data_IF_584759780046
#
_entry.id   IF_584759780046
#
_cell.length_a   1.000
_cell.length_b   1.000
_cell.length_c   1.000
_cell.angle_alpha   90.00
_cell.angle_beta   90.00
_cell.angle_gamma   90.00
#
_symmetry.space_group_name_H-M   'P 1'
#
loop_
_entity.id
_entity.type
_entity.pdbx_description
1 polymer ?
#
# COMPACT_ATOMS: atom_id res chain seq x y z
N UNK A 1 -14.64 -8.70 -15.27
CA UNK A 1 -13.31 -7.72 -15.68
C UNK A 1 -12.15 -8.01 -15.20
N UNK A 2 -11.33 -8.15 -16.53
CA UNK A 2 -9.72 -8.91 -16.55
C UNK A 2 -9.29 -9.04 -15.53
N UNK A 3 -8.83 -10.01 -14.29
CA UNK A 3 -7.57 -9.32 -13.44
C UNK A 3 -6.74 -8.52 -14.21
N UNK A 4 -5.70 -8.35 -13.03
CA UNK A 4 -4.39 -7.66 -13.69
C UNK A 4 -3.47 -9.02 -13.82
N UNK A 5 -3.69 -10.05 -13.27
CA UNK A 5 -2.29 -11.44 -13.67
C UNK A 5 -2.68 -11.89 -15.12
N UNK A 6 -4.01 -11.68 -15.58
CA UNK A 6 -4.14 -12.01 -16.60
C UNK A 6 -3.99 -11.10 -17.83
N UNK A 7 -3.71 -9.81 -17.79
CA UNK A 7 -3.29 -8.89 -18.58
C UNK A 7 -2.06 -9.46 -19.40
N UNK A 8 -1.97 -8.60 -20.78
CA UNK A 8 -0.69 -9.18 -21.55
C UNK A 8 0.83 -9.06 -20.84
N UNK A 9 1.83 -9.23 -20.51
CA UNK A 9 3.19 -8.70 -19.73
C UNK A 9 3.20 -7.43 -20.49
N UNK A 10 3.00 -6.90 -21.57
CA UNK A 10 3.42 -5.76 -21.87
C UNK A 10 2.67 -5.17 -21.18
N UNK A 11 0.99 -4.83 -20.96
CA UNK A 11 0.34 -4.36 -20.08
C UNK A 11 0.88 -4.12 -18.43
N UNK A 12 1.48 -4.84 -17.93
CA UNK A 12 1.91 -4.83 -16.77
C UNK A 12 2.98 -4.58 -16.79
N UNK A 13 4.04 -4.37 -17.63
CA UNK A 13 5.24 -3.19 -17.46
C UNK A 13 4.83 -2.50 -17.89
N UNK A 14 4.56 -1.61 -18.86
CA UNK A 14 3.64 -0.62 -18.83
C UNK A 14 2.86 0.24 -17.55
N UNK A 15 2.12 -0.64 -16.93
CA UNK A 15 1.54 -0.13 -15.70
C UNK A 15 2.60 -0.13 -14.62
N UNK A 16 3.62 -1.20 -14.40
CA UNK A 16 4.37 -1.16 -13.45
C UNK A 16 5.51 0.37 -13.65
N UNK A 17 5.79 0.61 -15.35
CA UNK A 17 6.60 2.13 -15.06
C UNK A 17 5.64 2.89 -15.01
N UNK A 18 3.96 3.11 -15.20
CA UNK A 18 3.00 3.67 -15.01
C UNK A 18 3.33 4.29 -12.76
N UNK A 19 3.35 3.39 -12.24
CA UNK A 19 3.31 3.17 -10.81
C UNK A 19 4.90 3.66 -10.21
N UNK A 20 5.66 3.19 -11.01
CA UNK A 20 7.47 3.98 -10.66
C UNK A 20 7.49 5.22 -11.32
N UNK A 21 7.08 5.79 -12.15
CA UNK A 21 6.96 7.01 -12.90
C UNK A 21 6.21 8.11 -11.60
N UNK A 22 5.06 7.71 -11.26
CA UNK A 22 4.25 7.75 -10.30
C UNK A 22 5.14 8.71 -9.04
N UNK A 23 5.70 7.03 -8.59
CA UNK A 23 6.39 7.07 -7.56
C UNK A 23 7.56 8.29 -7.46
N UNK A 24 8.40 8.23 -8.91
CA UNK A 24 9.18 9.21 -9.23
C UNK A 24 9.11 10.50 -8.87
N UNK A 25 7.30 10.99 -9.08
CA UNK A 25 7.16 12.20 -8.69
C UNK A 25 7.14 12.80 -7.46
N UNK A 26 6.59 12.05 -6.24
CA UNK A 26 6.12 11.78 -5.23
C UNK A 26 7.95 11.85 -4.30
N UNK A 27 8.85 10.89 -4.92
CA UNK A 27 9.77 10.75 -4.00
C UNK A 27 11.10 12.07 -4.50
N UNK A 28 11.68 12.56 -3.17
CA UNK A 28 12.60 13.69 -2.90
C UNK A 28 13.98 12.70 -3.85
N UNK A 29 14.50 13.90 -5.15
CA UNK A 29 15.94 14.09 -5.21
C UNK A 29 17.04 12.73 -4.78
N UNK A 30 16.73 12.82 -3.27
CA UNK A 30 17.94 12.77 -2.21
C UNK A 30 17.75 11.19 -2.09
N UNK A 31 16.24 10.58 -2.42
CA UNK A 31 15.80 9.45 -2.27
C UNK A 31 15.60 8.48 -3.96
N UNK A 32 15.74 9.12 -4.81
CA UNK A 32 15.63 8.46 -6.11
C UNK A 32 16.43 7.06 -5.84
N UNK A 33 15.33 6.18 -5.84
CA UNK A 33 15.75 4.69 -5.23
C UNK A 33 17.00 4.37 -6.86
N UNK A 34 17.85 4.47 -6.17
CA UNK A 34 19.55 4.03 -6.62
C UNK A 34 19.17 2.03 -6.71
N UNK A 35 18.28 2.19 -7.75
CA UNK A 35 18.06 0.81 -8.64
C UNK A 35 18.36 1.32 -10.01
N UNK A 36 19.82 2.24 -10.24
CA UNK A 36 19.91 2.09 -11.67
C UNK A 36 20.94 1.43 -12.06
N UNK A 37 21.55 0.06 -10.78
CA UNK A 37 22.52 -0.82 -10.75
C UNK A 37 21.69 -2.39 -11.68
N UNK A 38 20.10 -2.05 -11.91
CA UNK A 38 20.01 -3.58 -12.92
C UNK A 38 19.54 -2.75 -13.87
N UNK A 39 19.63 -1.85 -14.77
CA UNK A 39 19.59 -1.45 -16.11
C UNK A 39 21.01 -1.51 -16.66
N UNK A 40 21.89 -1.66 -16.27
CA UNK A 40 23.31 -1.35 -17.22
C UNK A 40 23.62 -3.14 -18.00
N UNK A 41 22.84 -4.15 -17.99
CA UNK A 41 23.11 -5.30 -18.19
C UNK A 41 22.82 -5.61 -19.35
N UNK A 42 21.86 -4.85 -19.82
CA UNK A 42 21.16 -4.95 -21.02
C UNK A 42 21.43 -4.34 -22.26
N UNK A 43 22.85 -3.96 -22.61
CA UNK A 43 23.71 -3.70 -23.76
C UNK A 43 24.69 -3.51 -23.70
N UNK A 44 25.33 -5.68 -23.91
CA UNK A 44 26.03 -5.51 -24.70
C UNK A 44 26.41 -6.83 -24.53
N UNK A 45 25.84 -7.63 -25.19
CA UNK A 45 26.43 -9.11 -26.23
C UNK A 45 25.28 -9.66 -26.75
N UNK A 46 25.50 -9.82 -27.64
CA UNK A 46 24.74 -10.35 -29.07
C UNK A 46 25.23 -11.66 -28.55
N UNK A 47 24.35 -12.93 -27.97
CA UNK A 47 23.81 -14.20 -28.15
C UNK A 47 23.32 -14.69 -27.69
N UNK A 48 21.79 -15.61 -28.79
CA UNK A 48 20.77 -16.11 -28.30
C UNK A 48 20.22 -15.81 -27.10
N UNK A 49 18.76 -15.54 -27.47
CA UNK A 49 17.76 -15.48 -25.86
C UNK A 49 17.70 -16.85 -25.66
N UNK A 50 17.72 -16.94 -24.30
CA UNK A 50 17.74 -17.99 -23.67
C UNK A 50 16.05 -17.50 -23.38
N UNK A 51 15.30 -18.74 -23.81
CA UNK A 51 13.60 -18.86 -23.44
C UNK A 51 13.17 -19.00 -22.21
N UNK A 52 12.52 -17.79 -21.48
CA UNK A 52 12.43 -17.53 -20.31
C UNK A 52 10.83 -18.57 -20.18
N UNK A 53 11.26 -19.62 -20.27
CA UNK A 53 9.79 -20.55 -19.66
C UNK A 53 9.20 -19.86 -18.64
N UNK A 54 7.87 -19.13 -18.18
CA UNK A 54 7.26 -19.12 -17.40
C UNK A 54 7.03 -20.55 -16.62
N UNK A 55 7.55 -21.27 -16.47
CA UNK A 55 6.84 -22.37 -15.14
C UNK A 55 6.67 -21.62 -13.56
N UNK A 56 5.15 -21.86 -13.10
CA UNK A 56 4.71 -21.94 -12.16
C UNK A 56 5.36 -22.23 -11.35
N UNK A 57 6.56 -21.89 -10.75
CA UNK A 57 7.03 -22.18 -9.52
C UNK A 57 5.93 -21.76 -8.11
N UNK A 58 5.89 -22.62 -7.59
CA UNK A 58 5.12 -22.85 -6.30
C UNK A 58 5.67 -21.66 -4.90
N UNK A 59 5.67 -21.05 -4.89
CA UNK A 59 5.90 -19.85 -3.73
C UNK A 59 5.82 -20.83 -2.53
N UNK A 60 7.30 -20.69 -2.58
CA UNK A 60 7.94 -21.33 -1.18
C UNK A 60 6.93 -20.70 -0.26
N UNK A 61 6.48 -22.07 0.81
CA UNK A 61 6.03 -21.62 2.27
C UNK A 61 7.01 -20.39 3.30
N UNK A 62 6.02 -19.30 3.01
CA UNK A 62 6.76 -17.97 3.94
C UNK A 62 6.79 -18.64 5.51
N UNK A 63 8.11 -19.18 5.83
CA UNK A 63 8.42 -20.10 6.99
C UNK A 63 8.09 -18.59 7.57
N UNK A 64 7.52 -19.38 8.41
CA UNK A 64 6.74 -18.78 10.00
C UNK A 64 7.86 -17.75 11.17
N UNK A 65 8.49 -17.03 10.79
CA UNK A 65 9.89 -16.62 11.76
C UNK A 65 10.17 -15.10 11.06
N UNK A 66 9.08 -13.57 11.86
CA UNK A 66 9.55 -13.27 11.64
C UNK A 66 10.99 -12.72 12.03
N UNK A 67 11.49 -12.48 11.11
CA UNK A 67 13.16 -11.39 11.28
C UNK A 67 13.13 -10.67 12.39
N UNK A 68 14.07 -10.71 13.67
CA UNK A 68 14.24 -9.94 14.47
C UNK A 68 14.28 -8.49 14.23
N UNK A 69 13.31 -7.77 13.62
CA UNK A 69 13.58 -6.31 13.81
C UNK A 69 12.36 -5.65 14.02
N UNK A 70 11.87 -5.95 14.64
CA UNK A 70 10.17 -5.77 15.39
C UNK A 70 10.35 -4.44 15.71
N UNK A 71 11.55 -3.40 16.35
CA UNK A 71 11.29 -2.33 16.82
C UNK A 71 11.81 -1.27 16.19
N UNK A 72 11.77 -0.94 15.20
CA UNK A 72 11.33 0.27 14.47
C UNK A 72 10.50 0.52 13.44
N UNK A 73 9.69 1.74 14.22
CA UNK A 73 8.43 2.64 13.39
C UNK A 73 9.15 2.22 12.38
N UNK A 74 8.14 3.03 11.42
CA UNK A 74 8.95 3.50 9.83
C UNK A 74 9.58 4.13 9.60
N UNK A 75 10.49 3.85 8.26
CA UNK A 75 11.45 4.59 8.29
C UNK A 75 11.44 6.20 8.13
N UNK A 76 12.19 6.84 8.79
CA UNK A 76 12.11 8.44 8.94
C UNK A 76 13.01 8.92 7.70
N UNK A 77 13.56 8.16 7.19
CA UNK A 77 14.33 8.08 5.43
C UNK A 77 13.79 8.12 4.72
N UNK A 78 12.70 7.54 4.30
CA UNK A 78 11.65 7.00 3.02
C UNK A 78 10.38 7.85 3.29
N UNK A 79 10.46 9.46 3.53
CA UNK A 79 9.60 10.29 3.23
C UNK A 79 9.29 10.53 1.86
N UNK A 80 7.98 10.47 1.45
CA UNK A 80 7.37 11.07 0.29
C UNK A 80 7.10 12.68 0.32
N UNK A 81 7.07 13.78 -0.90
CA UNK A 81 6.79 14.66 -0.86
C UNK A 81 4.82 15.13 -1.00
N UNK A 82 4.96 15.89 0.19
CA UNK A 82 3.45 16.31 0.44
C UNK A 82 2.83 16.96 -0.59
N UNK A 83 1.57 16.54 -0.97
CA UNK A 83 0.26 16.18 -1.97
C UNK A 83 -0.30 17.17 -1.12
N UNK A 84 -1.04 18.53 -1.49
CA UNK A 84 -2.22 19.17 -1.08
C UNK A 84 -3.22 18.80 -1.85
N UNK A 85 -3.81 18.10 -2.60
CA UNK A 85 -5.04 18.05 -3.39
C UNK A 85 -5.16 16.59 -2.92
N UNK A 86 -4.25 15.19 -2.56
CA UNK A 86 -4.25 13.90 -1.99
C UNK A 86 -4.65 14.32 -0.77
N UNK A 87 -3.90 15.10 -0.10
CA UNK A 87 -4.35 15.17 1.35
C UNK A 87 -5.33 15.55 1.30
N UNK A 88 -6.40 16.49 0.64
CA UNK A 88 -7.66 17.52 0.87
C UNK A 88 -9.08 15.87 0.19
N UNK A 89 -8.35 15.46 -0.83
CA UNK A 89 -8.82 13.79 -1.06
C UNK A 89 -9.14 12.96 0.38
N UNK A 90 -7.83 12.24 1.01
CA UNK A 90 -7.99 11.53 1.99
C UNK A 90 -8.61 11.87 3.29
N UNK A 91 -8.74 13.63 3.16
CA UNK A 91 -9.77 14.44 4.46
C UNK A 91 -10.60 14.52 4.55
N UNK A 92 -10.96 14.47 3.02
CA UNK A 92 -12.56 14.10 2.67
C UNK A 92 -12.63 13.13 2.93
N UNK A 93 -12.42 11.83 2.36
CA UNK A 93 -12.57 10.59 3.12
C UNK A 93 -12.79 10.60 4.74
N UNK A 94 -11.62 10.86 5.52
CA UNK A 94 -12.08 10.80 7.28
C UNK A 94 -13.46 11.73 7.37
N UNK A 95 -13.81 12.40 6.99
CA UNK A 95 -15.35 13.36 6.81
C UNK A 95 -16.46 12.35 6.69
N UNK A 96 -16.26 12.12 5.33
CA UNK A 96 -17.25 10.89 5.11
C UNK A 96 -17.98 9.99 5.36
N UNK A 97 -16.79 9.18 6.27
CA UNK A 97 -17.21 7.99 7.03
C UNK A 97 -17.00 8.12 8.29
N UNK A 98 -16.63 9.49 9.20
CA UNK A 98 -16.70 9.92 10.45
C UNK A 98 -15.35 9.19 11.18
N UNK A 99 -13.60 8.77 10.38
CA UNK A 99 -13.37 7.72 11.14
C UNK A 99 -12.46 9.84 11.12
N UNK A 100 -11.11 9.03 12.12
CA UNK A 100 -10.22 10.45 12.66
C UNK A 100 -9.05 10.56 11.33
N UNK A 101 -8.87 9.61 10.56
CA UNK A 101 -7.93 9.57 9.57
C UNK A 101 -8.11 8.74 8.47
N UNK A 102 -7.50 9.54 7.34
CA UNK A 102 -7.92 8.15 6.01
C UNK A 102 -6.43 8.61 5.24
N UNK A 103 -6.14 7.36 4.24
CA UNK A 103 -4.65 7.22 3.66
C UNK A 103 -5.26 6.90 2.18
N UNK A 104 -4.38 7.28 1.51
CA UNK A 104 -4.43 7.19 0.00
C UNK A 104 -2.88 6.41 -0.48
N UNK A 105 -3.06 5.32 -0.87
CA UNK A 105 -1.87 4.36 -1.25
C UNK A 105 -1.72 3.94 -2.41
N UNK A 106 -0.63 3.50 -3.08
CA UNK A 106 -0.29 2.40 -3.92
C UNK A 106 0.50 1.53 -3.39
N UNK A 107 0.05 0.46 -3.59
CA UNK A 107 0.78 -1.05 -3.52
C UNK A 107 1.87 -1.57 -4.66
N UNK A 108 2.83 -1.86 -4.49
CA UNK A 108 3.23 -2.92 -5.21
C UNK A 108 3.31 -4.52 -4.39
N UNK A 109 4.03 -5.30 -5.19
CA UNK A 109 4.92 -7.01 -4.33
C UNK A 109 5.63 -6.68 -3.29
N UNK A 110 5.97 -5.54 -3.03
CA UNK A 110 7.03 -5.82 -1.90
C UNK A 110 6.95 -4.32 -0.74
N UNK A 111 5.86 -3.27 -1.14
CA UNK A 111 5.89 -1.94 -0.59
C UNK A 111 4.60 -1.58 -1.02
N UNK A 112 4.26 -0.71 0.45
CA UNK A 112 3.28 -0.03 0.52
C UNK A 112 3.54 1.74 0.45
N UNK A 113 2.97 2.75 -0.58
CA UNK A 113 3.66 3.64 -0.61
C UNK A 113 2.15 5.04 -0.35
N UNK A 114 2.03 5.17 0.60
CA UNK A 114 1.23 5.90 1.17
C UNK A 114 1.51 7.71 0.52
N UNK A 115 0.69 7.55 0.04
CA UNK A 115 0.65 9.34 -0.58
C UNK A 115 -0.05 10.21 -0.42
N UNK A 116 -0.18 10.21 0.42
CA UNK A 116 -1.12 11.06 1.42
C UNK A 116 -1.50 10.22 2.82
N UNK A 117 -1.96 10.79 3.75
CA UNK A 117 -2.53 10.73 5.01
C UNK A 117 -3.25 12.45 5.28
N UNK A 118 -4.29 12.38 5.96
CA UNK A 118 -5.25 13.49 6.35
C UNK A 118 -6.02 12.76 7.38
N UNK A 119 -5.61 13.55 8.67
CA UNK A 119 -6.55 13.96 9.94
C UNK A 119 -8.05 14.97 9.19
N UNK A 120 -9.13 14.82 10.05
CA UNK A 120 -10.21 15.60 10.00
C UNK A 120 -9.93 17.22 10.46
N UNK A 121 -8.67 17.54 11.44
CA UNK A 121 -8.05 18.62 11.48
C UNK A 121 -6.85 19.13 10.56
N UNK A 122 -6.36 18.39 10.00
CA UNK A 122 -5.34 18.80 9.29
C UNK A 122 -5.12 19.63 7.96
N UNK A 123 -4.35 20.90 8.53
CA UNK A 123 -3.95 22.11 7.45
C UNK A 123 -3.74 21.53 5.59
N UNK A 124 -4.40 21.92 5.16
CA UNK A 124 -4.16 21.75 3.45
C UNK A 124 -3.53 22.47 3.05
N UNK A 125 -2.85 23.94 3.90
CA UNK A 125 -1.67 24.93 3.55
C UNK A 125 -0.58 24.62 4.67
N UNK A 126 -0.22 24.38 5.77
CA UNK A 126 0.28 23.98 6.52
C UNK A 126 0.83 22.80 6.72
N UNK A 127 1.98 22.32 6.53
CA UNK A 127 2.56 20.86 6.78
C UNK A 127 2.02 20.28 7.48
N UNK A 128 1.80 19.48 8.03
CA UNK A 128 1.85 18.84 9.66
C UNK A 128 0.67 19.19 10.90
N UNK A 129 0.39 20.62 10.34
CA UNK A 129 -0.45 21.37 11.19
C UNK A 129 -1.55 20.56 11.73
N UNK A 130 -1.70 20.31 12.69
CA UNK A 130 -3.73 19.55 13.21
C UNK A 130 -3.39 20.19 14.70
N UNK A 131 -4.98 19.42 14.78
CA UNK A 131 -5.32 19.75 16.48
C UNK A 131 -4.68 19.23 17.18
N UNK A 132 -4.24 19.43 18.44
CA UNK A 132 -3.41 18.46 19.76
C UNK A 132 -4.57 16.86 19.91
N UNK A 133 -3.94 15.97 19.75
CA UNK A 133 -4.79 14.68 19.83
C UNK A 133 -4.60 14.36 18.25
N UNK A 134 -4.92 14.87 17.13
CA UNK A 134 -5.15 14.16 15.61
C UNK A 134 -4.40 14.77 15.05
N UNK A 135 -2.93 14.69 15.03
CA UNK A 135 -1.65 14.11 14.76
C UNK A 135 -1.49 13.62 13.35
N UNK A 136 -0.82 13.55 12.42
CA UNK A 136 -0.20 12.22 11.56
C UNK A 136 0.55 11.46 11.67
N UNK A 137 -0.13 10.46 11.63
CA UNK A 137 0.68 9.15 12.23
C UNK A 137 1.82 8.71 11.65
N UNK A 138 1.65 8.76 9.65
CA UNK A 138 2.80 8.51 9.08
C UNK A 138 3.02 9.07 8.33
N UNK A 139 1.91 10.18 7.27
CA UNK A 139 2.44 11.01 6.31
C UNK A 139 2.71 10.20 5.45
N UNK A 140 3.12 11.47 4.23
CA UNK A 140 3.55 10.58 2.91
C UNK A 140 4.78 9.58 2.88
N UNK A 141 4.80 8.84 2.44
CA UNK A 141 5.89 7.73 2.85
C UNK A 141 6.22 5.95 2.60
N UNK A 142 7.08 5.82 2.30
CA UNK A 142 7.17 4.33 2.02
C UNK A 142 7.26 3.50 3.45
N UNK A 143 6.44 2.22 3.27
CA UNK A 143 6.23 1.23 4.34
C UNK A 143 6.44 -0.52 3.57
N UNK A 144 7.29 -1.18 4.83
CA UNK A 144 7.77 -2.42 4.09
C UNK A 144 6.17 -3.03 3.94
N UNK A 145 5.75 -3.82 3.29
CA UNK A 145 4.61 -4.32 3.36
C UNK A 145 3.87 -5.16 4.53
N UNK A 146 5.18 -5.88 5.60
CA UNK A 146 5.16 -6.73 6.65
C UNK A 146 4.65 -5.68 7.59
N UNK A 147 4.88 -4.52 7.40
CA UNK A 147 4.59 -3.56 8.39
C UNK A 147 3.18 -3.18 8.43
N UNK A 148 2.45 -2.98 7.03
CA UNK A 148 1.00 -2.38 6.80
C UNK A 148 0.44 -3.46 7.40
N UNK A 149 -1.51 -2.67 7.18
CA UNK A 149 -2.48 -3.56 7.49
C UNK A 149 -2.67 -4.54 5.89
N UNK A 150 -2.68 -6.05 6.19
CA UNK A 150 -2.88 -6.94 5.16
C UNK A 150 -1.97 -7.32 3.84
N UNK A 151 -0.83 -7.86 4.14
CA UNK A 151 0.33 -8.10 2.73
C UNK A 151 -1.36 -9.30 1.49
N UNK A 152 -2.11 -9.35 2.34
CA UNK A 152 -3.31 -10.07 1.17
C UNK A 152 -3.61 -9.36 0.23
N UNK A 153 -4.23 -7.88 0.68
CA UNK A 153 -5.22 -7.16 0.31
C UNK A 153 -5.18 -6.84 -1.51
N UNK A 154 -4.04 -6.83 -1.94
CA UNK A 154 -3.35 -7.31 -3.61
C UNK A 154 -4.28 -8.50 -4.27
N UNK A 155 -4.03 -9.73 -3.33
CA UNK A 155 -4.72 -11.08 -3.61
C UNK A 155 -6.66 -11.08 -3.72
N UNK A 156 -6.85 -10.21 -2.55
CA UNK A 156 -8.07 -10.18 -2.49
C UNK A 156 -9.07 -9.46 -3.16
N UNK A 157 -8.31 -8.24 -3.90
CA UNK A 157 -8.82 -7.18 -4.62
C UNK A 157 -8.74 -7.38 -6.14
N UNK A 158 -7.94 -8.74 -6.37
CA UNK A 158 -7.55 -8.97 -8.05
C UNK A 158 -8.09 -10.31 -8.24
N UNK A 159 -8.66 -11.32 -6.67
CA UNK A 159 -9.27 -12.53 -6.90
C UNK A 159 -10.37 -12.53 -8.03
N UNK A 160 -10.60 -13.53 -8.97
CA UNK A 160 -11.37 -14.10 -10.00
C UNK A 160 -12.65 -14.62 -9.70
N UNK A 161 -12.87 -15.23 -8.68
CA UNK A 161 -13.93 -15.71 -7.98
C UNK A 161 -13.85 -15.27 -6.45
N UNK A 162 -14.96 -15.86 -5.56
CA UNK A 162 -15.30 -15.58 -4.13
C UNK A 162 -14.37 -16.94 -3.36
N UNK A 163 -13.12 -17.19 -4.15
CA UNK A 163 -12.51 -18.32 -3.70
C UNK A 163 -11.55 -18.07 -2.33
N UNK A 164 -11.98 -17.03 -1.12
CA UNK A 164 -11.37 -16.10 -0.49
C UNK A 164 -11.91 -14.76 -0.08
N UNK A 165 -13.35 -14.88 -0.33
CA UNK A 165 -13.97 -13.88 0.43
C UNK A 165 -14.12 -14.47 1.80
N UNK A 166 -14.11 -13.42 2.69
CA UNK A 166 -13.99 -13.49 4.00
C UNK A 166 -15.17 -12.57 4.15
N UNK A 167 -16.27 -13.37 5.19
CA UNK A 167 -17.18 -12.43 5.86
C UNK A 167 -17.75 -13.03 7.79
N UNK A 168 -17.65 -12.70 8.49
CA UNK A 168 -17.53 -12.60 9.85
C UNK A 168 -17.72 -11.35 10.15
N UNK A 169 -17.97 -11.70 11.91
CA UNK A 169 -18.33 -10.23 12.64
C UNK A 169 -17.45 -9.25 13.14
N UNK A 170 -16.28 -9.91 12.36
CA UNK A 170 -14.82 -9.10 12.66
C UNK A 170 -14.66 -8.16 11.23
N UNK A 171 -14.50 -9.27 10.10
CA UNK A 171 -14.10 -8.98 8.45
C UNK A 171 -14.83 -9.38 7.59
N UNK A 172 -15.02 -8.37 6.74
CA UNK A 172 -15.58 -8.38 5.27
C UNK A 172 -14.41 -8.02 4.38
N UNK A 173 -14.30 -9.26 3.78
CA UNK A 173 -13.37 -9.07 2.61
C UNK A 173 -13.48 -9.54 1.25
N UNK A 174 -13.38 -9.00 0.20
CA UNK A 174 -13.90 -9.50 -1.06
C UNK A 174 -12.90 -8.63 -2.25
N UNK A 175 -13.49 -8.20 -3.21
CA UNK A 175 -13.03 -7.75 -4.35
C UNK A 175 -13.42 -6.26 -4.36
N UNK A 176 -14.12 -5.97 -3.90
CA UNK A 176 -14.69 -4.25 -3.68
C UNK A 176 -13.96 -3.83 -2.65
N UNK A 177 -14.16 -4.79 -1.22
CA UNK A 177 -13.95 -4.22 -0.04
C UNK A 177 -13.13 -5.05 0.72
N UNK A 178 -12.27 -4.55 2.01
CA UNK A 178 -11.39 -5.08 3.16
C UNK A 178 -11.84 -4.04 4.21
N UNK A 179 -12.89 -4.93 5.36
CA UNK A 179 -13.67 -3.79 6.39
C UNK A 179 -13.11 -4.83 7.57
N UNK A 180 -12.51 -4.06 8.40
CA UNK A 180 -11.89 -4.74 9.55
C UNK A 180 -12.81 -3.88 10.91
N UNK A 181 -14.15 -4.49 11.47
CA UNK A 181 -15.03 -3.43 12.39
C UNK A 181 -13.96 -3.62 13.71
N UNK A 182 -13.07 -4.20 14.22
CA UNK A 182 -12.06 -4.31 15.36
C UNK A 182 -10.59 -4.73 15.59
N UNK A 183 -9.69 -4.37 15.09
CA UNK A 183 -8.23 -4.86 14.76
C UNK A 183 -7.63 -5.48 16.21
N UNK A 184 -8.43 -4.39 17.30
CA UNK A 184 -7.71 -5.20 18.66
C UNK A 184 -8.42 -6.44 18.97
N UNK A 185 -9.33 -7.11 18.05
CA UNK A 185 -10.48 -8.55 18.32
C UNK A 185 -9.86 -9.61 17.51
N UNK A 186 -8.58 -9.18 16.74
CA UNK A 186 -8.38 -9.95 15.79
C UNK A 186 -6.79 -10.00 16.18
N UNK A 187 -6.52 -11.19 16.63
CA UNK A 187 -5.46 -12.00 16.78
C UNK A 187 -4.24 -11.42 16.30
N UNK A 188 -3.82 -11.46 15.10
CA UNK A 188 -2.97 -11.27 14.09
C UNK A 188 -2.56 -9.74 14.17
N UNK A 189 -3.33 -8.67 14.73
CA UNK A 189 -3.28 -7.32 14.78
C UNK A 189 -2.84 -6.55 15.98
N UNK A 190 -4.00 -7.24 17.38
CA UNK A 190 -3.77 -6.47 18.37
C UNK A 190 -2.74 -6.15 18.91
N UNK A 191 -1.65 -6.42 18.48
CA UNK A 191 -0.28 -6.16 19.36
C UNK A 191 0.27 -5.30 18.41
N UNK A 192 0.02 -5.08 16.89
CA UNK A 192 0.84 -3.76 16.79
C UNK A 192 1.02 -2.77 17.32
N UNK A 193 2.09 -1.94 16.85
CA UNK A 193 2.44 -0.89 17.92
C UNK A 193 1.31 0.51 17.28
N UNK A 194 0.95 0.47 16.26
CA UNK A 194 -0.51 1.06 15.83
C UNK A 194 -0.87 1.04 16.42
N UNK A 195 -2.58 0.04 16.98
CA UNK A 195 -3.49 -0.91 17.51
C UNK A 195 -3.31 -0.94 18.81
N UNK A 196 -1.69 -1.15 19.69
CA UNK A 196 -1.98 -1.78 21.32
C UNK A 196 -1.94 0.29 21.52
N UNK A 197 -0.72 0.88 20.91
CA UNK A 197 -0.37 2.31 21.26
C UNK A 197 -1.08 3.16 20.30
N UNK A 198 -0.78 4.63 20.34
CA UNK A 198 -0.85 5.34 19.39
C UNK A 198 -1.10 4.98 17.69
N UNK A 199 -1.79 5.37 17.27
CA UNK A 199 -3.12 6.49 17.27
C UNK A 199 -4.05 5.20 17.80
N UNK A 200 -4.13 4.12 18.35
CA UNK A 200 -4.95 3.19 18.59
C UNK A 200 -6.08 2.86 17.63
N UNK A 201 -5.52 2.56 16.70
CA UNK A 201 -6.68 1.86 15.35
C UNK A 201 -7.21 0.76 15.84
N UNK A 202 -8.85 0.88 15.29
CA UNK A 202 -9.68 0.15 15.84
C UNK A 202 -10.49 -0.51 14.67
N UNK A 203 -11.21 0.66 14.17
CA UNK A 203 -12.18 0.69 12.77
C UNK A 203 -10.99 0.71 11.77
N UNK A 204 -10.79 -0.49 10.28
CA UNK A 204 -10.34 -0.11 8.91
C UNK A 204 -11.09 -0.46 8.12
N UNK A 205 -11.28 0.54 6.63
CA UNK A 205 -11.81 0.15 5.36
C UNK A 205 -11.12 0.67 4.68
N UNK A 206 -11.33 -0.66 3.75
CA UNK A 206 -10.04 -0.25 2.63
C UNK A 206 -10.73 -0.83 1.44
N UNK A 207 -10.87 -0.05 0.19
CA UNK A 207 -11.22 0.23 -1.11
C UNK A 207 -10.22 0.19 -2.13
N UNK A 208 -10.57 -0.74 -3.37
CA UNK A 208 -9.00 -0.73 -4.69
C UNK A 208 -10.17 0.81 -5.45
N UNK A 209 -9.19 1.43 -5.74
CA UNK A 209 -9.49 2.40 -6.49
C UNK A 209 -8.73 1.91 -8.07
N UNK A 210 -9.94 1.81 -9.17
CA UNK A 210 -8.70 1.31 -10.26
C UNK A 210 -8.66 2.29 -11.45
N UNK A 211 -7.21 2.66 -12.29
CA UNK A 211 -6.99 3.35 -13.19
C UNK A 211 -7.45 2.97 -14.10
N UNK A 212 -7.58 3.57 -15.38
CA UNK A 212 -8.85 3.00 -16.35
C UNK A 212 -7.87 1.80 -17.24
N UNK A 213 -6.69 1.60 -16.84
CA UNK A 213 -6.39 0.72 -17.55
C UNK A 213 -6.10 -0.70 -15.80
N UNK A 214 -7.01 -1.08 -14.87
CA UNK A 214 -6.93 -1.54 -14.03
C UNK A 214 -6.17 -1.46 -13.49
N UNK A 215 -5.62 -0.28 -12.15
CA UNK A 215 -4.64 -0.45 -11.31
C UNK A 215 -5.14 0.33 -10.00
N UNK A 216 -4.93 -0.52 -8.85
CA UNK A 216 -5.55 -0.19 -7.64
C UNK A 216 -5.00 1.05 -6.54
N UNK A 217 -5.04 2.11 -6.61
CA UNK A 217 -5.01 2.95 -5.25
C UNK A 217 -5.80 2.12 -4.02
N UNK A 218 -5.37 2.13 -2.93
CA UNK A 218 -5.82 2.24 -1.77
C UNK A 218 -6.20 2.96 -1.31
N UNK A 219 -7.90 3.44 -0.82
CA UNK A 219 -7.89 3.97 -0.01
C UNK A 219 -8.15 3.38 1.60
N UNK A 220 -7.84 3.76 2.17
CA UNK A 220 -7.85 3.19 3.86
C UNK A 220 -9.05 4.31 4.84
N UNK A 221 -9.38 4.08 5.40
CA UNK A 221 -10.17 4.90 6.70
C UNK A 221 -10.18 4.12 7.26
#
# INVERSE_FOLDING_TARGET
MHSFADQPEEVKIRERKRVRNLLRYYTPEKWKLTRESEDDDFNTKGNGLPETICEAEEQPDIAENPKENETGGPDSSKRLRHDPTLTAFAQLGAYRLNTERSFISLVDSHNQYIIAEATRSVSLHERDLTKPGDEIFLGARILDMHWGICPNTIQMFTAKDDTGNVKNNLVTANQTQYVMNDLSAIEKYKNRPYIAEWPHMRYYAEVPIYSELSYQFIRRT
#
